data_IF_165250785239
#
_entry.id   IF_165250785239
#
_cell.length_a   1.000
_cell.length_b   1.000
_cell.length_c   1.000
_cell.angle_alpha   90.00
_cell.angle_beta   90.00
_cell.angle_gamma   90.00
#
_symmetry.space_group_name_H-M   'P 1'
#
loop_
_entity.id
_entity.type
_entity.pdbx_description
1 polymer ?
#
# COMPACT_ATOMS: atom_id res chain seq x y z
N UNK A 1 0.57 -1.90 33.87
CA UNK A 1 1.25 -0.38 33.50
C UNK A 1 1.28 0.23 32.10
N UNK A 2 0.57 1.27 31.70
CA UNK A 2 -0.06 1.64 30.29
C UNK A 2 1.64 2.51 29.96
N UNK A 3 2.80 2.03 29.96
CA UNK A 3 3.84 2.43 29.62
C UNK A 3 4.59 1.93 28.13
N UNK A 4 4.04 0.87 28.03
CA UNK A 4 4.68 0.25 26.62
C UNK A 4 3.98 0.43 25.46
N UNK A 5 2.95 0.82 25.12
CA UNK A 5 2.85 1.39 24.10
C UNK A 5 2.56 2.44 23.42
N UNK A 6 3.10 3.68 24.48
CA UNK A 6 3.95 4.91 24.14
C UNK A 6 5.10 4.83 23.22
N UNK A 7 6.06 4.36 23.85
CA UNK A 7 7.49 3.94 23.32
C UNK A 7 7.21 3.85 22.13
N UNK A 8 6.85 2.65 21.53
CA UNK A 8 6.65 2.10 20.37
C UNK A 8 6.34 3.04 18.90
N UNK A 9 5.24 3.49 19.96
CA UNK A 9 4.90 4.66 18.78
C UNK A 9 5.87 6.10 18.56
N UNK A 10 6.32 6.50 19.86
CA UNK A 10 7.11 7.77 19.88
C UNK A 10 8.55 7.39 19.02
N UNK A 11 9.16 6.11 19.02
CA UNK A 11 9.92 5.21 17.98
C UNK A 11 10.12 5.15 16.91
N UNK A 12 8.27 5.40 16.53
CA UNK A 12 8.28 5.49 14.42
C UNK A 12 8.38 6.86 14.25
N UNK A 13 7.93 8.17 14.65
CA UNK A 13 7.95 9.14 14.60
C UNK A 13 9.27 9.40 14.83
N UNK A 14 9.87 9.18 15.66
CA UNK A 14 11.72 9.67 15.87
C UNK A 14 11.97 9.62 14.28
N UNK A 15 12.15 7.67 14.15
CA UNK A 15 13.00 7.32 13.30
C UNK A 15 12.27 7.44 11.72
N UNK A 16 11.22 8.79 11.12
CA UNK A 16 10.61 9.39 10.26
C UNK A 16 11.12 10.45 10.49
N UNK A 17 10.88 11.47 11.47
CA UNK A 17 12.19 12.60 11.71
C UNK A 17 12.99 12.61 10.84
N UNK A 18 13.88 11.32 11.37
CA UNK A 18 15.54 10.85 11.58
C UNK A 18 15.92 10.91 10.23
N UNK A 19 14.87 9.85 9.19
CA UNK A 19 14.66 9.85 8.02
C UNK A 19 14.76 11.03 7.11
N UNK A 20 13.39 12.07 7.43
CA UNK A 20 13.27 13.46 7.13
C UNK A 20 14.85 14.54 6.82
N UNK A 21 15.61 14.11 8.01
CA UNK A 21 17.11 14.84 7.85
C UNK A 21 18.09 14.24 7.18
N UNK A 22 18.04 13.01 6.35
CA UNK A 22 18.83 12.57 6.10
C UNK A 22 18.38 12.65 4.19
N UNK A 23 17.12 12.68 3.74
CA UNK A 23 16.70 12.82 2.74
C UNK A 23 15.39 13.84 2.71
N UNK A 24 15.37 14.95 2.51
CA UNK A 24 14.39 15.79 3.25
C UNK A 24 13.17 15.91 1.44
N UNK A 25 12.73 14.79 1.39
CA UNK A 25 11.85 14.61 0.45
C UNK A 25 10.67 14.60 0.68
N UNK A 26 9.36 15.17 0.58
CA UNK A 26 8.08 14.57 1.09
C UNK A 26 7.49 14.13 -0.43
N UNK A 27 6.25 13.61 0.16
CA UNK A 27 5.34 13.11 -0.93
C UNK A 27 4.06 14.02 -0.91
N UNK A 28 2.88 13.52 -1.60
CA UNK A 28 1.59 14.05 -0.77
C UNK A 28 0.70 12.57 -0.06
N UNK A 29 0.33 12.47 1.21
CA UNK A 29 -0.20 11.61 1.45
C UNK A 29 -2.10 11.22 0.99
N UNK A 30 -2.80 10.35 1.84
CA UNK A 30 -3.94 10.30 1.69
C UNK A 30 -4.34 9.48 0.17
N UNK A 31 -3.07 8.56 -0.23
CA UNK A 31 -3.14 7.75 -1.47
C UNK A 31 -3.13 8.63 -2.58
N UNK A 32 -2.96 9.85 -2.33
CA UNK A 32 -2.29 10.86 -3.58
C UNK A 32 -1.46 10.60 -4.73
N UNK A 33 -0.55 9.79 -3.84
CA UNK A 33 1.18 9.36 -4.96
C UNK A 33 0.91 8.31 -5.28
N UNK A 34 0.13 7.29 -4.72
CA UNK A 34 -0.18 6.12 -5.08
C UNK A 34 -1.33 5.96 -6.14
N UNK A 35 -2.45 6.92 -6.61
CA UNK A 35 -3.34 7.01 -7.73
C UNK A 35 -2.48 7.97 -8.61
N UNK A 36 -1.39 8.62 -8.38
CA UNK A 36 -0.76 9.22 -9.66
C UNK A 36 0.05 8.54 -10.22
N UNK A 37 0.69 7.62 -9.25
CA UNK A 37 1.26 6.40 -9.69
C UNK A 37 1.08 5.42 -10.54
N UNK A 38 -0.29 4.94 -10.20
CA UNK A 38 -1.50 4.17 -10.83
C UNK A 38 -1.61 4.48 -12.34
N UNK A 39 -2.39 5.99 -12.38
CA UNK A 39 -2.56 6.24 -13.46
C UNK A 39 -0.86 6.40 -14.71
N UNK A 40 0.27 7.07 -13.93
CA UNK A 40 1.35 7.11 -14.38
C UNK A 40 1.47 5.40 -15.26
N UNK A 41 1.46 4.24 -14.81
CA UNK A 41 1.43 3.14 -14.96
C UNK A 41 0.94 2.69 -15.66
N UNK A 42 -0.46 2.81 -15.77
CA UNK A 42 -1.32 2.31 -16.93
C UNK A 42 -1.25 3.30 -18.41
N UNK A 43 -0.46 4.62 -18.37
CA UNK A 43 -0.07 5.00 -19.17
C UNK A 43 0.89 4.74 -20.27
N UNK A 44 1.79 4.00 -19.05
CA UNK A 44 3.01 3.09 -19.72
C UNK A 44 2.48 1.99 -20.24
N UNK A 45 1.53 0.99 -19.55
CA UNK A 45 0.94 0.33 -20.37
C UNK A 45 0.83 -0.26 -21.59
N UNK A 46 -0.22 1.06 -21.87
CA UNK A 46 -0.21 1.12 -23.38
C UNK A 46 0.71 1.23 -24.90
N UNK A 47 2.59 1.47 -24.27
CA UNK A 47 3.45 0.68 -24.72
C UNK A 47 3.59 -0.45 -24.86
N UNK A 48 3.13 -1.36 -24.37
CA UNK A 48 3.29 -3.23 -24.19
C UNK A 48 2.17 -3.26 -24.51
N UNK A 49 2.37 -4.95 -25.51
CA UNK A 49 1.19 -5.99 -25.95
C UNK A 49 1.42 -6.86 -25.59
N UNK A 50 -0.15 -7.58 -25.16
CA UNK A 50 -0.21 -9.30 -24.13
C UNK A 50 0.34 -9.27 -22.89
N UNK A 51 0.76 -9.75 -22.47
CA UNK A 51 0.93 -10.25 -21.29
C UNK A 51 1.52 -9.49 -19.90
N UNK A 52 2.36 -8.92 -20.78
CA UNK A 52 3.42 -7.81 -20.29
C UNK A 52 2.30 -6.11 -19.63
N UNK A 53 1.48 -5.91 -20.84
CA UNK A 53 0.74 -5.37 -20.45
C UNK A 53 -0.31 -5.56 -19.33
N UNK A 54 -0.96 -6.37 -19.50
CA UNK A 54 -1.20 -6.97 -17.97
C UNK A 54 -0.96 -7.10 -16.58
N UNK A 55 0.38 -7.83 -16.63
CA UNK A 55 1.39 -7.12 -15.40
C UNK A 55 1.29 -6.09 -14.97
N UNK A 56 1.74 -4.89 -15.79
CA UNK A 56 1.95 -3.52 -14.93
C UNK A 56 0.53 -2.57 -15.11
N UNK A 57 -0.54 -3.60 -15.70
CA UNK A 57 -1.83 -2.93 -15.20
C UNK A 57 -2.50 -3.60 -13.75
N UNK A 58 -1.87 -4.72 -13.67
CA UNK A 58 -2.23 -5.49 -11.96
C UNK A 58 -1.48 -4.55 -11.26
N UNK A 59 -0.53 -4.21 -11.28
CA UNK A 59 0.50 -3.45 -10.65
C UNK A 59 0.11 -1.65 -10.17
N UNK A 60 -0.24 -1.39 -11.24
CA UNK A 60 -1.68 -0.15 -10.72
C UNK A 60 -2.51 -0.01 -10.09
N UNK A 61 -3.15 -1.50 -10.37
CA UNK A 61 -4.42 -1.71 -9.51
C UNK A 61 -4.07 -1.88 -8.14
N UNK A 62 -2.93 -2.75 -7.86
CA UNK A 62 -2.56 -2.88 -6.66
C UNK A 62 -2.04 -1.83 -5.72
N UNK A 63 -1.53 -0.39 -6.26
CA UNK A 63 -1.44 0.34 -5.79
C UNK A 63 -2.67 1.19 -5.35
N UNK A 64 -3.49 1.01 -5.96
CA UNK A 64 -5.24 1.75 -5.88
C UNK A 64 -5.62 1.07 -4.44
N UNK A 65 -5.25 -0.22 -3.84
CA UNK A 65 -5.81 -0.48 -2.52
C UNK A 65 -5.66 0.17 -1.61
N UNK A 66 -4.15 1.12 -1.95
CA UNK A 66 -4.24 2.17 -0.34
C UNK A 66 -5.16 3.10 -0.47
N UNK A 67 -5.60 3.92 -1.30
CA UNK A 67 -6.74 4.96 -1.07
C UNK A 67 -7.73 3.94 -0.87
N UNK A 68 -8.12 2.94 -1.52
CA UNK A 68 -9.38 2.17 -1.38
C UNK A 68 -9.42 2.04 0.28
N UNK A 69 -8.59 1.17 0.65
CA UNK A 69 -8.24 1.06 2.46
C UNK A 69 -8.42 2.15 3.14
N UNK A 70 -8.17 3.38 2.49
CA UNK A 70 -8.33 4.62 3.22
C UNK A 70 -9.74 4.84 3.89
N UNK A 71 -10.16 5.01 2.06
CA UNK A 71 -11.43 5.03 2.40
C UNK A 71 -12.42 4.34 3.10
N UNK A 72 -12.27 2.95 2.91
CA UNK A 72 -13.24 2.15 3.69
C UNK A 72 -13.20 2.18 5.34
N UNK A 73 -11.51 2.16 5.80
CA UNK A 73 -11.50 2.77 7.14
C UNK A 73 -12.45 4.05 7.32
N UNK A 74 -12.47 5.65 6.69
CA UNK A 74 -13.12 6.40 6.56
C UNK A 74 -14.59 6.20 6.66
N UNK A 75 -14.80 4.80 6.46
CA UNK A 75 -16.73 4.71 6.33
C UNK A 75 -16.71 5.05 4.99
N UNK A 76 -16.18 5.37 4.31
CA UNK A 76 -16.74 5.90 2.36
C UNK A 76 -16.66 4.84 1.56
N UNK A 77 -17.85 5.05 0.59
CA UNK A 77 -17.30 4.19 -0.50
C UNK A 77 -15.91 4.39 -1.20
N UNK A 78 -14.83 2.82 -0.94
CA UNK A 78 -13.93 2.99 -1.89
C UNK A 78 -13.97 3.24 -3.26
N UNK A 79 -15.06 2.75 -4.04
CA UNK A 79 -14.59 2.38 -5.45
C UNK A 79 -14.84 4.25 -5.63
N UNK A 80 -15.85 4.73 -5.12
CA UNK A 80 -16.45 6.31 -5.48
C UNK A 80 -15.41 7.46 -4.98
N UNK A 81 -14.99 7.11 -3.71
CA UNK A 81 -13.58 7.60 -3.26
C UNK A 81 -12.55 7.96 -4.53
N UNK A 82 -11.95 6.68 -5.06
CA UNK A 82 -11.36 6.01 -5.67
C UNK A 82 -11.61 7.24 -7.21
N UNK A 83 -12.38 6.73 -7.30
CA UNK A 83 -13.17 7.76 -8.68
C UNK A 83 -12.60 9.19 -8.49
N UNK A 84 -13.47 9.87 -7.91
CA UNK A 84 -13.34 11.44 -7.61
C UNK A 84 -12.17 11.35 -7.31
N UNK A 85 -11.14 11.33 -6.77
CA UNK A 85 -9.50 11.32 -6.54
C UNK A 85 -8.93 10.98 -7.98
N UNK A 86 -9.01 10.29 -8.80
CA UNK A 86 -8.51 10.38 -10.14
C UNK A 86 -9.20 11.13 -10.50
N UNK A 87 -10.60 11.91 -11.37
CA UNK A 87 -11.02 12.27 -11.66
C UNK A 87 -9.99 13.90 -11.42
N UNK A 88 -10.39 14.36 -9.98
CA UNK A 88 -9.67 15.78 -9.84
C UNK A 88 -8.44 15.60 -10.15
N UNK A 89 -7.38 14.51 -9.66
CA UNK A 89 -5.98 14.44 -10.45
C UNK A 89 -6.08 14.92 -12.50
N UNK A 90 -7.31 14.22 -12.66
CA UNK A 90 -7.34 14.22 -14.22
C UNK A 90 -7.73 15.84 -14.46
N UNK A 91 -8.57 16.34 -13.73
CA UNK A 91 -9.05 18.10 -14.18
C UNK A 91 -7.95 18.74 -14.31
N UNK A 92 -7.37 18.80 -12.99
CA UNK A 92 -6.20 19.52 -12.48
C UNK A 92 -4.95 19.66 -13.22
N UNK A 93 -5.21 20.73 -14.26
CA UNK A 93 -3.85 20.72 -15.31
C UNK A 93 -2.64 21.00 -14.98
N UNK A 94 -3.06 21.34 -14.00
CA UNK A 94 -1.16 21.80 -13.07
C UNK A 94 -0.20 20.92 -12.45
N UNK A 95 1.15 21.17 -12.64
CA UNK A 95 1.88 20.18 -11.63
C UNK A 95 1.69 19.84 -10.44
N UNK A 96 0.89 20.16 -9.98
CA UNK A 96 0.25 20.22 -8.71
C UNK A 96 -0.90 18.87 -8.67
N UNK A 97 -1.07 18.35 -9.70
CA UNK A 97 -2.07 17.38 -9.77
C UNK A 97 -1.99 15.81 -9.04
N UNK A 98 -0.88 16.09 -8.88
CA UNK A 98 -0.32 14.72 -7.99
C UNK A 98 -0.09 14.86 -6.77
N UNK A 99 -0.99 16.13 -5.98
CA UNK A 99 -0.92 16.36 -4.40
C UNK A 99 -2.57 16.40 -4.10
N UNK A 100 -3.31 16.05 -5.41
CA UNK A 100 -4.82 15.76 -4.44
C UNK A 100 -4.83 14.16 -3.95
N UNK A 101 -5.29 14.15 -3.29
CA UNK A 101 -5.23 12.49 -2.62
C UNK A 101 -6.89 13.01 -1.34
N UNK A 102 -6.80 12.26 -1.43
CA UNK A 102 -8.37 11.87 -0.33
C UNK A 102 -8.11 12.26 1.61
N UNK A 103 -8.80 13.13 1.52
CA UNK A 103 -9.22 13.84 2.64
C UNK A 103 -10.08 12.62 3.72
N UNK A 104 -9.32 12.34 4.92
CA UNK A 104 -10.37 11.54 5.34
C UNK A 104 -10.97 12.23 6.53
N UNK A 105 -10.56 12.74 7.07
CA UNK A 105 -11.48 14.22 7.83
C UNK A 105 -12.57 14.79 7.08
N UNK A 106 -12.30 15.62 6.21
CA UNK A 106 -13.45 16.45 4.85
C UNK A 106 -13.94 15.43 4.29
N UNK A 107 -13.88 14.24 4.35
CA UNK A 107 -14.33 12.97 3.48
C UNK A 107 -14.29 12.94 1.57
N UNK A 108 -13.67 13.87 1.28
CA UNK A 108 -13.60 14.30 -0.31
C UNK A 108 -11.97 14.67 -0.25
N UNK A 109 -11.99 14.50 -1.98
CA UNK A 109 -10.56 14.63 -1.80
C UNK A 109 -9.89 16.13 -1.67
N UNK A 110 -8.94 16.15 -1.71
CA UNK A 110 -8.52 17.42 -1.62
C UNK A 110 -6.86 17.65 -1.78
N UNK A 111 -6.00 18.89 -1.89
CA UNK A 111 -4.88 19.03 -1.78
C UNK A 111 -3.98 18.54 -0.59
N UNK A 112 -3.63 17.42 -0.68
CA UNK A 112 -2.79 16.89 0.53
C UNK A 112 -1.79 17.62 1.39
N UNK A 113 -0.76 18.33 0.61
CA UNK A 113 0.21 18.91 0.56
C UNK A 113 -0.06 20.41 1.82
N UNK A 114 -1.56 21.20 0.98
CA UNK A 114 -1.81 22.36 1.83
C UNK A 114 -2.97 21.81 3.02
N UNK A 115 -3.14 20.72 2.94
CA UNK A 115 -3.39 20.04 4.45
C UNK A 115 -2.66 19.70 5.23
N UNK A 116 -1.66 19.97 5.26
CA UNK A 116 -0.38 19.14 6.02
C UNK A 116 -0.36 17.65 5.98
N UNK A 117 -0.70 17.16 5.36
CA UNK A 117 -0.68 15.40 4.90
C UNK A 117 0.59 15.13 4.19
N UNK A 118 1.30 14.61 5.09
CA UNK A 118 2.49 14.56 4.35
C UNK A 118 3.09 13.45 4.37
N UNK A 119 4.16 12.41 3.98
CA UNK A 119 4.86 11.25 3.72
C UNK A 119 6.48 11.35 3.30
N UNK A 120 7.31 10.60 4.28
CA UNK A 120 8.29 10.95 3.67
C UNK A 120 8.89 9.74 2.27
N UNK A 121 8.73 10.71 1.15
CA UNK A 121 9.48 9.68 -0.25
C UNK A 121 10.39 8.12 0.34
N UNK A 122 11.66 8.35 0.97
CA UNK A 122 12.02 6.80 1.43
C UNK A 122 11.45 6.11 1.98
N UNK A 123 9.97 6.08 2.94
CA UNK A 123 9.32 4.97 3.17
C UNK A 123 8.28 4.62 2.08
N UNK A 124 8.02 5.52 1.24
CA UNK A 124 7.13 4.91 0.44
C UNK A 124 7.64 3.89 -0.46
N UNK A 125 9.11 4.84 -0.80
CA UNK A 125 10.01 3.81 -1.88
C UNK A 125 10.27 2.54 -1.66
N UNK A 126 10.64 2.24 0.22
CA UNK A 126 10.65 1.39 0.71
C UNK A 126 9.57 0.13 0.85
N UNK A 127 8.01 0.34 1.13
CA UNK A 127 7.31 0.07 1.44
C UNK A 127 7.16 -0.55 -0.47
N UNK A 128 7.26 0.06 -1.31
CA UNK A 128 6.44 -0.65 -2.88
C UNK A 128 7.89 -1.62 -2.94
N UNK A 129 9.18 -1.11 -2.82
CA UNK A 129 10.27 -2.51 -3.01
C UNK A 129 9.98 -3.51 -1.97
N UNK A 130 10.00 -3.55 -0.98
CA UNK A 130 9.75 -4.97 -0.21
C UNK A 130 8.25 -5.80 -0.64
N UNK A 131 7.08 -4.68 -0.79
CA UNK A 131 5.55 -5.45 -1.31
C UNK A 131 5.83 -6.01 -2.30
N UNK A 132 6.77 -5.01 -3.42
CA UNK A 132 7.46 -6.04 -4.94
C UNK A 132 7.82 -7.60 -4.49
N UNK A 133 9.16 -7.26 -3.86
CA UNK A 133 10.20 -8.33 -3.36
C UNK A 133 9.17 -9.57 -2.34
N UNK A 134 8.29 -9.13 -1.99
CA UNK A 134 7.80 -10.46 -1.43
C UNK A 134 6.62 -10.71 -2.01
N UNK A 135 5.94 -10.04 -3.10
CA UNK A 135 5.20 -10.60 -4.70
C UNK A 135 6.06 -11.69 -5.40
N UNK A 136 7.11 -10.83 -5.93
CA UNK A 136 7.73 -12.21 -6.52
C UNK A 136 8.61 -13.25 -6.32
N UNK A 137 8.68 -13.30 -4.86
CA UNK A 137 8.72 -14.11 -4.12
C UNK A 137 8.05 -15.56 -4.31
N UNK A 138 6.39 -15.07 -4.00
CA UNK A 138 5.27 -15.85 -4.21
C UNK A 138 5.38 -16.35 -5.33
N UNK A 139 5.48 -15.32 -6.28
CA UNK A 139 5.45 -15.66 -7.83
C UNK A 139 6.31 -16.82 -8.07
N UNK A 140 7.59 -16.93 -7.70
CA UNK A 140 8.58 -17.93 -7.79
C UNK A 140 8.23 -19.59 -7.94
N UNK A 141 7.24 -19.55 -6.27
CA UNK A 141 6.86 -20.82 -6.01
C UNK A 141 6.22 -21.72 -7.17
N UNK A 142 6.99 -22.76 -7.61
CA UNK A 142 6.32 -23.17 -8.92
C UNK A 142 5.59 -24.83 -8.14
N UNK A 143 5.85 -25.13 -6.83
CA UNK A 143 5.23 -26.10 -6.25
C UNK A 143 5.31 -26.48 -4.76
N UNK A 144 4.03 -26.88 -4.22
CA UNK A 144 4.45 -26.85 -2.66
C UNK A 144 4.10 -28.31 -2.31
N UNK A 145 4.92 -28.78 -1.72
CA UNK A 145 5.14 -30.77 -1.26
C UNK A 145 4.85 -30.73 0.22
N UNK A 146 3.68 -31.20 0.75
CA UNK A 146 3.06 -31.79 1.32
C UNK A 146 4.05 -32.59 2.50
N UNK A 147 4.80 -32.24 3.14
CA UNK A 147 5.50 -33.47 4.37
C UNK A 147 4.05 -34.34 4.76
N UNK A 148 3.99 -35.79 4.53
CA UNK A 148 3.28 -36.28 4.74
C UNK A 148 3.73 -36.98 6.58
N UNK A 149 2.58 -36.67 7.30
CA UNK A 149 3.03 -36.83 9.14
C UNK A 149 3.65 -37.74 9.08
N UNK A 150 4.97 -38.42 9.31
CA UNK A 150 5.12 -39.48 9.70
C UNK A 150 5.39 -40.39 10.82
N UNK A 151 3.98 -41.39 10.85
CA UNK A 151 2.92 -41.51 11.97
C UNK A 151 4.10 -42.15 13.00
N UNK A 152 5.25 -42.52 12.60
CA UNK A 152 6.33 -42.94 13.84
C UNK A 152 6.85 -41.98 14.93
N UNK A 153 6.63 -40.47 14.48
CA UNK A 153 7.25 -38.81 15.08
C UNK A 153 6.43 -39.20 16.30
N UNK A 154 7.20 -38.64 17.65
CA UNK A 154 6.26 -39.07 18.75
C UNK A 154 5.82 -37.38 18.68
N UNK A 155 4.47 -37.47 18.97
CA UNK A 155 4.12 -36.06 19.55
C UNK A 155 4.81 -35.19 20.39
N UNK A 156 5.13 -34.17 19.40
CA UNK A 156 5.58 -33.08 20.12
C UNK A 156 4.34 -32.50 21.28
N UNK A 157 4.43 -31.83 22.83
CA UNK A 157 3.31 -31.54 23.41
C UNK A 157 3.44 -29.75 23.36
N UNK A 158 2.00 -29.66 22.31
CA UNK A 158 1.38 -28.05 22.06
C UNK A 158 0.73 -28.23 20.77
N UNK A 159 0.76 -29.10 20.10
CA UNK A 159 -0.02 -29.26 18.47
C UNK A 159 -1.48 -29.41 18.94
N UNK A 160 -2.21 -27.68 18.86
CA UNK A 160 -3.60 -28.38 19.20
C UNK A 160 -3.98 -29.23 17.89
N UNK A 161 -5.16 -29.92 17.95
CA UNK A 161 -6.44 -30.51 17.63
C UNK A 161 -7.44 -29.65 16.63
N UNK A 162 -6.64 -29.52 15.69
CA UNK A 162 -7.51 -29.01 14.23
C UNK A 162 -8.48 -29.53 13.82
N UNK A 163 -9.30 -30.04 14.11
CA UNK A 163 -10.36 -31.21 13.90
C UNK A 163 -10.32 -31.43 12.49
N UNK A 164 -10.55 -32.78 12.11
CA UNK A 164 -10.99 -32.96 10.52
C UNK A 164 -12.39 -32.89 10.74
N UNK A 165 -13.01 -31.82 9.95
CA UNK A 165 -14.07 -32.17 9.31
C UNK A 165 -14.32 -32.76 8.10
N UNK A 166 -15.58 -33.56 7.76
CA UNK A 166 -16.18 -34.84 6.86
C UNK A 166 -15.79 -34.27 5.15
#
# INVERSE_FOLDING_TARGET
SPRSYSSAASDVYKRQACQLLEEPHLLAGGGATQVALARHLRRFAEGFAGREQLAVEAFADALEIVPRTLAQNAGLDPLDSLLQTVAEQATDGTSAAHHIGLNVEKKVPSNMVSDGVVEPLRITRQVLAGATEAALSVLRIDDVLWAKQDPTAPDLPGGDETETGP
#
